data_IF_589077543126
#
_entry.id   IF_589077543126
#
_cell.length_a   1.000
_cell.length_b   1.000
_cell.length_c   1.000
_cell.angle_alpha   90.00
_cell.angle_beta   90.00
_cell.angle_gamma   90.00
#
_symmetry.space_group_name_H-M   'P 1'
#
loop_
_entity.id
_entity.type
_entity.pdbx_description
1 polymer ?
#
# COMPACT_ATOMS: atom_id res chain seq x y z
N UNK A 1 30.26 27.10 15.35
CA UNK A 1 30.53 26.65 14.39
C UNK A 1 29.19 25.49 15.32
N UNK A 2 27.77 25.78 14.58
CA UNK A 2 27.06 24.11 15.21
C UNK A 2 27.21 23.23 13.78
N UNK A 3 27.48 22.33 14.22
CA UNK A 3 27.92 21.13 13.26
C UNK A 3 25.70 20.39 12.97
N UNK A 4 25.62 20.83 12.24
CA UNK A 4 23.97 20.48 11.58
C UNK A 4 24.80 18.73 10.92
N UNK A 5 24.74 17.89 11.42
CA UNK A 5 24.81 16.72 11.16
C UNK A 5 23.42 16.66 9.75
N UNK A 6 23.48 16.41 8.61
CA UNK A 6 21.86 16.53 7.87
C UNK A 6 21.20 15.47 8.61
N UNK A 7 19.85 15.31 8.78
CA UNK A 7 19.36 14.55 9.37
C UNK A 7 19.01 13.48 8.15
N UNK A 8 19.98 12.26 8.25
CA UNK A 8 19.40 11.48 7.77
C UNK A 8 17.86 10.56 7.99
N UNK A 9 17.11 10.70 6.93
CA UNK A 9 15.89 10.12 6.84
C UNK A 9 15.80 8.49 6.76
N UNK A 10 15.59 7.92 7.26
CA UNK A 10 15.15 5.82 7.53
C UNK A 10 14.17 5.68 7.55
N UNK A 11 14.13 4.94 6.31
CA UNK A 11 12.75 4.05 6.33
C UNK A 11 12.54 2.58 6.79
N UNK A 12 11.53 2.52 7.30
CA UNK A 12 11.33 0.88 7.62
C UNK A 12 10.45 0.34 6.94
N UNK A 13 10.28 -0.63 6.37
CA UNK A 13 8.93 -1.36 5.33
C UNK A 13 9.08 -2.43 6.06
N UNK A 14 7.96 -2.72 6.41
CA UNK A 14 7.20 -4.34 6.71
C UNK A 14 6.88 -4.82 5.37
N UNK A 15 7.01 -6.54 5.39
CA UNK A 15 5.88 -7.30 4.49
C UNK A 15 6.86 -6.77 3.08
N UNK A 16 7.93 -6.86 2.66
CA UNK A 16 8.69 -5.82 1.82
C UNK A 16 9.95 -7.18 0.94
N UNK A 17 9.51 -8.31 0.98
CA UNK A 17 10.29 -9.25 0.05
C UNK A 17 9.89 -9.56 -1.11
N UNK A 18 8.17 -9.05 -1.75
CA UNK A 18 7.86 -8.93 -3.00
C UNK A 18 6.34 -8.15 -3.08
N UNK A 19 6.20 -8.05 -4.85
CA UNK A 19 4.91 -7.17 -4.83
C UNK A 19 4.91 -5.73 -4.52
N UNK A 20 4.03 -5.31 -3.60
CA UNK A 20 4.20 -3.83 -3.29
C UNK A 20 4.50 -3.64 -2.33
N UNK A 21 5.06 -3.82 -1.29
CA UNK A 21 5.89 -3.75 -0.36
C UNK A 21 7.38 -3.74 -0.80
N UNK A 22 7.30 -4.39 -1.59
CA UNK A 22 9.17 -4.43 -2.13
C UNK A 22 9.41 -3.02 -2.93
N UNK A 23 8.01 -2.49 -3.57
CA UNK A 23 8.13 -1.32 -4.50
C UNK A 23 8.50 -0.49 -3.64
N UNK A 24 7.98 -0.25 -2.42
CA UNK A 24 7.36 0.75 -1.43
C UNK A 24 8.80 1.02 -0.17
N UNK A 25 9.47 -0.12 -0.80
CA UNK A 25 11.08 -0.50 0.13
C UNK A 25 12.14 0.21 -0.88
N UNK A 26 11.85 -0.14 -1.99
CA UNK A 26 12.83 0.73 -3.41
C UNK A 26 12.81 1.81 -3.68
N UNK A 27 11.24 2.28 -3.34
CA UNK A 27 11.26 3.66 -3.75
C UNK A 27 12.28 4.79 -2.89
N UNK A 28 12.17 4.92 -1.66
CA UNK A 28 13.16 5.32 -0.60
C UNK A 28 14.44 5.38 -0.86
N UNK A 29 14.66 3.73 -1.14
CA UNK A 29 16.27 3.75 -1.31
C UNK A 29 16.83 4.63 -2.62
N UNK A 30 15.85 4.61 -3.52
CA UNK A 30 16.33 5.81 -5.16
C UNK A 30 16.54 6.94 -4.76
N UNK A 31 15.55 7.35 -3.78
CA UNK A 31 15.72 8.73 -3.41
C UNK A 31 17.01 8.91 -1.99
N UNK A 32 17.52 7.98 -1.99
CA UNK A 32 19.43 8.13 -0.92
C UNK A 32 18.81 7.68 0.55
N UNK A 33 17.67 7.29 0.53
CA UNK A 33 17.28 6.78 2.18
C UNK A 33 18.11 5.65 3.04
N UNK A 34 18.19 5.45 3.90
CA UNK A 34 18.56 4.21 4.30
C UNK A 34 17.31 3.53 4.47
N UNK A 35 17.32 2.20 4.22
CA UNK A 35 16.05 1.10 4.41
C UNK A 35 16.47 -0.06 4.89
N UNK A 36 15.20 -0.20 6.04
CA UNK A 36 15.30 -1.25 6.89
C UNK A 36 14.46 -2.20 6.16
N UNK A 37 14.12 -3.23 5.59
CA UNK A 37 13.25 -4.73 5.59
C UNK A 37 13.03 -5.68 6.06
N UNK A 38 11.69 -5.25 6.92
CA UNK A 38 11.68 -6.52 8.01
C UNK A 38 10.38 -7.55 7.30
N UNK A 39 10.69 -8.44 7.25
CA UNK A 39 9.36 -9.59 6.66
C UNK A 39 9.29 -11.17 7.81
N UNK A 40 8.48 -11.36 7.38
CA UNK A 40 8.05 -12.77 8.50
C UNK A 40 8.02 -13.78 7.25
N UNK A 41 8.55 -14.86 7.16
CA UNK A 41 8.74 -16.03 6.37
C UNK A 41 7.26 -16.63 6.02
N UNK A 42 7.16 -16.92 4.49
CA UNK A 42 5.85 -16.90 3.96
C UNK A 42 5.08 -18.24 4.47
N UNK A 43 5.95 -19.42 4.86
CA UNK A 43 5.57 -20.05 5.53
C UNK A 43 4.28 -20.27 6.76
N UNK A 44 4.55 -18.77 6.98
CA UNK A 44 3.19 -18.57 8.40
C UNK A 44 1.85 -18.06 8.16
N UNK A 45 2.30 -17.48 6.94
CA UNK A 45 1.16 -16.58 6.52
C UNK A 45 -0.54 -17.17 5.94
N UNK A 46 -1.12 -16.72 6.55
CA UNK A 46 -2.66 -17.33 6.06
C UNK A 46 -3.07 -16.62 4.70
N UNK A 47 -3.54 -17.17 3.60
CA UNK A 47 -3.84 -16.31 2.34
C UNK A 47 -4.48 -14.95 1.98
N UNK A 48 -3.26 -14.59 1.47
CA UNK A 48 -3.98 -13.08 0.71
C UNK A 48 -4.56 -13.12 0.08
N UNK A 49 -5.49 -12.24 -0.62
CA UNK A 49 -6.05 -12.36 -1.66
C UNK A 49 -6.44 -10.62 -2.15
N UNK A 50 -6.08 -10.01 -3.24
CA UNK A 50 -6.32 -8.25 -3.55
C UNK A 50 -7.62 -7.76 -3.84
N UNK A 51 -7.80 -6.51 -3.71
CA UNK A 51 -9.02 -5.86 -3.18
C UNK A 51 -8.76 -4.77 -2.23
N UNK A 52 -9.56 -3.45 -2.33
CA UNK A 52 -9.18 -2.10 -1.47
C UNK A 52 -10.37 -2.72 -0.57
N UNK A 53 -10.24 -1.50 0.34
CA UNK A 53 -11.31 -1.45 1.49
C UNK A 53 -12.65 -0.73 0.89
N UNK A 54 -13.19 -2.15 1.08
CA UNK A 54 -14.63 -1.28 0.29
C UNK A 54 -15.73 -2.16 1.47
N UNK A 55 -16.87 -1.01 2.06
CA UNK A 55 -17.73 -1.12 3.18
C UNK A 55 -18.92 -2.19 2.63
N UNK A 56 -18.37 -3.79 3.09
CA UNK A 56 -19.22 -4.83 2.53
C UNK A 56 -18.38 -5.90 1.56
N UNK A 57 -18.01 -6.89 2.25
CA UNK A 57 -17.73 -8.13 1.44
C UNK A 57 -18.28 -8.90 1.82
N UNK A 58 -19.27 -9.57 0.62
CA UNK A 58 -20.06 -10.68 1.61
C UNK A 58 -19.73 -11.92 1.07
N UNK A 59 -18.50 -12.12 0.44
CA UNK A 59 -17.72 -13.40 -0.13
C UNK A 59 -16.85 -14.06 1.01
N UNK A 60 -15.58 -12.03 1.69
CA UNK A 60 -15.14 -12.34 2.43
C UNK A 60 -15.38 -11.19 3.77
N UNK A 61 -16.07 -11.37 5.34
CA UNK A 61 -16.28 -10.87 6.00
C UNK A 61 -15.45 -10.65 6.70
N UNK A 62 -14.25 -11.65 7.46
CA UNK A 62 -13.06 -11.85 7.88
C UNK A 62 -12.12 -10.43 7.34
N UNK A 63 -12.11 -9.99 5.84
CA UNK A 63 -11.14 -9.60 5.19
C UNK A 63 -11.73 -8.21 5.34
N UNK A 64 -12.90 -8.30 4.89
CA UNK A 64 -13.70 -6.68 4.98
C UNK A 64 -13.73 -5.93 6.25
N UNK A 65 -14.15 -6.86 7.32
CA UNK A 65 -13.93 -6.15 8.58
C UNK A 65 -12.66 -5.84 9.19
N UNK A 66 -11.57 -6.88 8.59
CA UNK A 66 -10.08 -6.45 9.44
C UNK A 66 -9.58 -5.15 8.53
N UNK A 67 -9.96 -4.45 7.45
CA UNK A 67 -9.85 -3.44 6.32
C UNK A 67 -10.39 -2.01 7.00
N UNK A 68 -11.82 -2.16 6.87
CA UNK A 68 -12.31 -1.41 8.22
C UNK A 68 -11.87 -1.00 9.15
N UNK A 69 -11.33 -2.03 9.90
CA UNK A 69 -10.32 -1.87 11.08
C UNK A 69 -9.40 -0.99 10.67
N UNK A 70 -8.35 -1.13 10.43
CA UNK A 70 -7.31 -0.40 9.81
C UNK A 70 -7.76 0.97 9.27
N UNK A 71 -8.50 1.52 8.81
CA UNK A 71 -8.86 2.61 8.55
C UNK A 71 -9.36 3.72 9.99
N UNK A 72 -10.55 2.76 10.92
CA UNK A 72 -10.07 3.50 12.37
C UNK A 72 -8.84 3.39 13.01
N UNK A 73 -7.98 2.41 13.45
CA UNK A 73 -6.63 2.39 13.05
C UNK A 73 -5.79 3.60 13.06
N UNK A 74 -5.69 4.13 11.81
CA UNK A 74 -5.32 4.75 11.24
C UNK A 74 -5.33 6.35 11.45
N UNK A 75 -6.80 6.37 11.95
CA UNK A 75 -7.27 7.66 12.14
C UNK A 75 -7.48 8.02 14.17
N UNK A 76 -7.08 6.80 14.46
CA UNK A 76 -6.61 6.80 16.15
C UNK A 76 -5.11 7.25 16.01
N UNK A 77 -4.24 6.31 15.16
CA UNK A 77 -3.22 6.80 15.68
C UNK A 77 -2.55 8.41 15.20
N UNK A 78 -3.31 8.91 13.93
CA UNK A 78 -3.25 10.02 13.47
C UNK A 78 -3.83 11.43 14.71
N UNK A 79 -4.84 10.87 15.61
CA UNK A 79 -5.37 12.18 16.88
C UNK A 79 -3.98 11.47 18.33
N UNK A 80 -3.39 10.55 17.96
CA UNK A 80 -2.94 10.18 19.17
C UNK A 80 -1.67 10.54 19.30
N UNK A 81 -0.91 10.27 18.15
CA UNK A 81 0.70 10.61 18.13
C UNK A 81 0.97 12.37 17.19
N UNK A 82 -0.17 13.10 16.58
CA UNK A 82 0.09 14.21 16.33
C UNK A 82 0.47 15.41 17.02
N UNK A 83 0.22 15.22 18.66
CA UNK A 83 0.63 16.07 19.56
C UNK A 83 2.46 15.87 19.34
N UNK A 84 3.28 14.89 18.76
CA UNK A 84 4.71 14.39 18.86
C UNK A 84 4.95 14.69 17.46
N UNK A 85 4.32 15.09 16.36
CA UNK A 85 4.57 15.44 14.94
C UNK A 85 4.93 14.26 14.37
N UNK A 86 4.60 13.07 14.76
CA UNK A 86 4.11 11.93 13.71
C UNK A 86 2.66 11.87 12.96
N UNK A 87 2.94 11.54 11.55
CA UNK A 87 1.44 11.61 10.69
C UNK A 87 1.23 10.00 10.59
N UNK A 88 0.32 9.61 10.47
CA UNK A 88 -0.21 8.09 10.33
C UNK A 88 -1.34 8.25 8.73
N UNK A 89 -0.86 7.66 8.14
CA UNK A 89 -2.52 7.37 7.05
C UNK A 89 -2.22 5.95 6.58
N UNK A 90 -3.46 5.86 5.34
CA UNK A 90 -3.43 4.48 4.91
C UNK A 90 -3.50 4.68 3.48
N UNK A 91 -3.00 3.94 2.75
CA UNK A 91 -3.29 3.65 1.11
C UNK A 91 -4.27 2.81 0.48
N UNK A 92 -5.19 2.87 -0.21
CA UNK A 92 -6.04 1.70 -0.40
C UNK A 92 -5.86 1.45 -2.03
N UNK A 93 -4.86 0.54 -1.97
CA UNK A 93 -4.86 -0.06 -3.60
C UNK A 93 -6.26 -0.07 -4.20
N UNK A 94 -6.36 -0.22 -5.50
CA UNK A 94 -7.08 -0.62 -6.63
C UNK A 94 -6.78 -2.59 -7.09
N UNK A 95 -7.13 -2.46 -8.37
CA UNK A 95 -6.56 -3.58 -8.91
C UNK A 95 -4.77 -3.22 -8.88
N UNK A 96 -4.10 -3.79 -8.56
CA UNK A 96 -2.46 -3.81 -8.92
C UNK A 96 -2.08 -5.09 -9.35
N UNK A 97 -0.83 -4.83 -9.87
CA UNK A 97 -0.50 -6.09 -10.25
C UNK A 97 0.51 -6.80 -9.45
N UNK A 98 0.05 -7.75 -9.30
CA UNK A 98 1.43 -8.67 -8.27
C UNK A 98 1.30 -10.00 -9.08
N UNK A 99 2.39 -11.05 -8.06
CA UNK A 99 2.26 -12.56 -8.07
C UNK A 99 1.44 -13.18 -7.75
N UNK A 100 0.31 -12.41 -6.72
CA UNK A 100 -0.87 -12.74 -6.38
C UNK A 100 -2.04 -12.74 -7.48
N UNK A 101 -1.84 -11.88 -8.03
CA UNK A 101 -2.64 -11.34 -9.43
C UNK A 101 -2.59 -12.87 -10.41
N UNK A 102 -1.37 -13.00 -10.36
CA UNK A 102 -0.57 -13.98 -11.17
C UNK A 102 -1.42 -15.44 -10.64
N UNK A 103 -0.99 -15.92 -9.33
CA UNK A 103 -1.79 -17.15 -8.72
C UNK A 103 -3.16 -17.17 -8.98
N UNK A 104 -3.90 -15.94 -8.71
CA UNK A 104 -5.43 -15.75 -8.92
C UNK A 104 -5.98 -15.96 -10.15
N UNK A 105 -5.17 -15.46 -11.49
CA UNK A 105 -5.54 -16.27 -12.82
C UNK A 105 -5.49 -17.63 -13.00
N UNK A 106 -3.64 -18.09 -12.01
CA UNK A 106 -3.61 -19.68 -12.47
C UNK A 106 -5.23 -20.27 -11.99
N UNK A 107 -5.50 -20.13 -10.73
CA UNK A 107 -6.60 -20.43 -10.02
C UNK A 107 -8.03 -20.51 -10.48
N UNK A 108 -8.11 -19.44 -11.12
CA UNK A 108 -9.45 -19.66 -12.15
C UNK A 108 -9.49 -19.74 -13.21
N UNK A 109 -8.01 -20.41 -13.83
CA UNK A 109 -8.00 -20.82 -15.29
C UNK A 109 -7.60 -19.64 -16.30
N UNK A 110 -7.82 -18.73 -15.96
CA UNK A 110 -7.43 -17.83 -17.17
C UNK A 110 -6.06 -17.34 -17.60
N UNK A 111 -5.84 -17.34 -18.53
CA UNK A 111 -4.46 -16.58 -18.90
C UNK A 111 -4.03 -15.49 -18.79
N UNK A 112 -2.85 -15.05 -17.88
CA UNK A 112 -2.87 -14.22 -17.48
C UNK A 112 -2.99 -12.46 -17.94
N UNK A 113 -2.69 -12.35 -19.02
CA UNK A 113 -2.27 -11.27 -19.86
C UNK A 113 -4.20 -10.91 -20.39
N UNK A 114 -4.81 -12.02 -20.60
CA UNK A 114 -6.63 -11.90 -20.62
C UNK A 114 -6.57 -11.52 -19.29
N UNK A 115 -6.20 -11.95 -18.46
CA UNK A 115 -7.11 -11.67 -17.13
C UNK A 115 -6.85 -10.24 -16.83
N UNK A 116 -5.54 -9.20 -16.95
CA UNK A 116 -4.97 -8.31 -16.94
C UNK A 116 -5.92 -7.02 -17.42
N UNK A 117 -6.08 -7.34 -18.83
CA UNK A 117 -6.64 -6.68 -20.26
C UNK A 117 -8.48 -6.52 -19.37
N UNK A 118 -8.84 -7.76 -19.33
CA UNK A 118 -10.33 -7.64 -18.79
C UNK A 118 -10.29 -6.78 -17.11
N UNK A 119 -9.29 -6.78 -16.30
CA UNK A 119 -9.48 -5.73 -15.22
C UNK A 119 -9.72 -4.42 -15.44
N UNK A 120 -8.67 -3.94 -16.77
CA UNK A 120 -8.30 -2.79 -17.31
C UNK A 120 -9.31 -2.28 -17.77
N UNK A 121 -10.45 -3.06 -18.78
CA UNK A 121 -11.44 -3.00 -18.67
C UNK A 121 -13.09 -1.86 -18.36
N UNK A 122 -12.80 -2.62 -16.65
CA UNK A 122 -13.31 -2.23 -15.70
C UNK A 122 -13.31 -0.71 -14.75
N UNK A 123 -11.72 -0.24 -15.15
CA UNK A 123 -11.14 0.61 -14.41
C UNK A 123 -11.40 2.15 -15.70
N UNK A 124 -11.84 3.09 -15.06
CA UNK A 124 -11.91 4.22 -16.35
C UNK A 124 -10.37 4.59 -16.16
N UNK A 125 -9.74 4.88 -15.24
CA UNK A 125 -8.14 5.46 -16.22
C UNK A 125 -7.84 4.40 -17.06
N UNK A 126 -7.91 3.14 -17.19
CA UNK A 126 -7.75 2.52 -18.30
C UNK A 126 -6.64 1.41 -18.22
N UNK A 127 -5.58 1.86 -17.84
CA UNK A 127 -4.38 0.84 -17.29
C UNK A 127 -4.68 0.21 -15.82
N UNK A 128 -4.48 -0.90 -15.51
CA UNK A 128 -4.07 -1.74 -13.98
C UNK A 128 -3.17 -0.95 -13.33
N UNK A 129 -3.51 -1.00 -11.73
CA UNK A 129 -2.15 -0.83 -11.33
C UNK A 129 -0.93 -1.01 -11.32
N UNK A 130 -0.04 -0.87 -11.06
CA UNK A 130 1.57 -1.22 -11.13
C UNK A 130 2.33 -0.81 -9.14
N UNK A 131 2.64 -2.17 -8.63
CA UNK A 131 3.38 -1.41 -7.40
C UNK A 131 4.05 -0.43 -6.94
N UNK A 132 4.74 0.46 -8.28
CA UNK A 132 5.15 1.34 -8.15
C UNK A 132 4.43 2.92 -8.14
N UNK A 133 2.93 2.41 -8.46
CA UNK A 133 2.02 3.72 -8.29
C UNK A 133 1.40 3.83 -6.98
N UNK A 134 1.73 2.57 -5.81
CA UNK A 134 1.59 2.58 -4.94
C UNK A 134 2.69 3.31 -3.61
N UNK A 135 3.80 2.86 -4.34
CA UNK A 135 5.16 3.33 -3.57
C UNK A 135 5.33 5.26 -4.01
N UNK A 136 4.83 5.42 -4.75
CA UNK A 136 5.27 6.50 -5.62
C UNK A 136 4.02 7.83 -4.08
N UNK A 137 3.06 6.86 -3.82
CA UNK A 137 2.10 7.84 -2.84
C UNK A 137 2.49 7.28 -1.76
N UNK A 138 3.29 6.19 -1.47
CA UNK A 138 3.70 6.32 0.19
C UNK A 138 5.04 6.72 0.35
N UNK A 139 5.84 7.09 -0.70
CA UNK A 139 6.68 8.31 -0.64
C UNK A 139 6.35 9.77 -0.25
N UNK A 140 5.62 9.78 -0.96
CA UNK A 140 4.79 11.31 -0.59
C UNK A 140 4.48 11.67 0.38
N UNK A 141 3.82 10.72 1.32
CA UNK A 141 2.87 10.85 2.33
C UNK A 141 3.93 10.66 3.49
N UNK A 142 5.29 9.69 3.17
CA UNK A 142 6.46 9.98 4.17
C UNK A 142 7.21 11.51 3.92
N UNK A 143 6.98 12.24 2.70
CA UNK A 143 7.70 13.29 3.12
C UNK A 143 7.02 14.29 3.95
N UNK A 144 8.31 14.99 3.55
CA UNK A 144 8.00 16.46 4.91
C UNK A 144 7.08 17.15 4.25
N UNK A 145 6.44 17.59 3.02
CA UNK A 145 5.87 18.32 2.47
C UNK A 145 4.68 17.82 2.79
N UNK A 146 3.89 16.73 3.09
CA UNK A 146 3.15 16.16 3.67
C UNK A 146 2.54 15.86 4.83
N UNK A 147 3.34 17.07 5.59
CA UNK A 147 3.77 16.92 7.43
C UNK A 147 2.55 17.17 8.10
N UNK A 148 2.03 18.53 7.38
CA UNK A 148 0.42 19.07 8.26
C UNK A 148 -0.77 17.66 8.18
N UNK A 149 -0.48 16.97 7.38
CA UNK A 149 -1.25 16.04 6.74
C UNK A 149 -1.18 14.77 8.02
N UNK A 150 -2.39 13.99 8.55
CA UNK A 150 -2.44 12.95 8.94
C UNK A 150 -4.00 12.23 9.00
N UNK A 151 -4.47 11.43 8.96
CA UNK A 151 -5.24 10.30 8.98
C UNK A 151 -6.08 10.20 8.10
N UNK A 152 -5.27 10.06 7.03
CA UNK A 152 -5.92 10.00 5.38
C UNK A 152 -5.97 8.28 5.24
N UNK A 153 -7.33 8.13 4.11
CA UNK A 153 -7.52 7.18 3.56
C UNK A 153 -7.18 7.87 1.78
N UNK A 154 -6.07 7.03 1.39
CA UNK A 154 -5.67 7.68 0.02
C UNK A 154 -5.85 6.57 -0.83
N UNK A 155 -6.90 6.47 -1.71
CA UNK A 155 -6.89 5.54 -2.48
C UNK A 155 -6.27 5.43 -3.69
N UNK A 156 -5.50 4.40 -4.70
CA UNK A 156 -4.71 4.74 -5.59
C UNK A 156 -5.39 3.69 -6.07
N UNK A 157 -6.22 3.42 -6.86
CA UNK A 157 -7.37 2.70 -7.68
C UNK A 157 -8.01 2.65 -9.00
N UNK A 158 -7.27 3.75 -9.88
CA UNK A 158 -7.24 3.75 -11.30
C UNK A 158 -9.19 4.19 -11.54
N UNK A 159 -9.84 4.59 -11.00
CA UNK A 159 -11.06 5.06 -10.55
C UNK A 159 -11.79 5.20 -9.45
N UNK A 160 -13.00 6.01 -9.29
CA UNK A 160 -13.91 6.33 -8.34
C UNK A 160 -14.10 4.97 -7.22
N UNK A 161 -13.51 5.25 -5.82
CA UNK A 161 -13.00 4.50 -5.08
C UNK A 161 -13.30 5.63 -3.96
N UNK A 162 -14.68 5.90 -3.52
CA UNK A 162 -15.51 7.10 -2.66
C UNK A 162 -14.94 6.80 -0.95
#
# INVERSE_FOLDING_TARGET
MTHTTPQRHTAIVTGAARGTGAAVARRPAQDGLAVGVIDLDESDRVGTVEGGPRTGDTARVDYGSTRAGLIGFTKSLALSLGWHGITADAIAPGFVVSDTTRASARRLGHDYEEFRRSAAQSLPAGPVGEPEDIAHTASFLASREAGFGSGRLVFVAGGPVD
#
